data_IF_829063060250
#
_entry.id   IF_829063060250
#
_cell.length_a   1.000
_cell.length_b   1.000
_cell.length_c   1.000
_cell.angle_alpha   90.00
_cell.angle_beta   90.00
_cell.angle_gamma   90.00
#
_symmetry.space_group_name_H-M   'P 1'
#
loop_
_entity.id
_entity.type
_entity.pdbx_description
1 polymer ?
#
# COMPACT_ATOMS: atom_id res chain seq x y z
N UNK A 1 -13.39 -5.17 -2.48
CA UNK A 1 -12.18 -5.48 -3.44
C UNK A 1 -11.95 -4.03 -3.60
N UNK A 2 -10.52 -3.23 -2.67
CA UNK A 2 -10.57 -2.20 -2.80
C UNK A 2 -9.42 -2.01 -4.11
N UNK A 3 -9.27 -0.77 -4.15
CA UNK A 3 -8.69 0.22 -5.58
C UNK A 3 -7.16 -0.79 -5.74
N UNK A 4 -6.29 -1.06 -4.80
CA UNK A 4 -5.32 -1.37 -4.69
C UNK A 4 -5.15 -2.65 -5.49
N UNK A 5 -6.30 -4.02 -4.77
CA UNK A 5 -6.31 -5.28 -5.37
C UNK A 5 -6.68 -5.14 -7.07
N UNK A 6 -7.48 -4.08 -7.33
CA UNK A 6 -7.94 -4.34 -8.46
C UNK A 6 -6.64 -3.32 -9.29
N UNK A 7 -5.49 -2.75 -8.38
CA UNK A 7 -4.32 -1.98 -9.61
C UNK A 7 -3.46 -3.61 -9.37
N UNK A 8 -3.36 -4.29 -8.49
CA UNK A 8 -2.52 -5.30 -8.48
C UNK A 8 -3.09 -6.39 -9.27
N UNK A 9 -4.46 -6.73 -9.64
CA UNK A 9 -4.63 -7.46 -10.55
C UNK A 9 -4.42 -6.97 -12.47
N UNK A 10 -4.35 -5.74 -12.39
CA UNK A 10 -3.72 -4.92 -13.37
C UNK A 10 -2.54 -5.39 -13.70
N UNK A 11 -1.72 -5.13 -12.95
CA UNK A 11 -0.13 -5.29 -12.80
C UNK A 11 0.40 -6.76 -13.42
N UNK A 12 -0.35 -7.79 -12.54
CA UNK A 12 -0.28 -9.12 -12.70
C UNK A 12 -0.90 -9.66 -14.34
N UNK A 13 -2.06 -9.02 -14.81
CA UNK A 13 -2.38 -9.15 -16.31
C UNK A 13 -1.32 -8.47 -17.47
N UNK A 14 -0.70 -7.62 -17.07
CA UNK A 14 0.47 -6.64 -17.64
C UNK A 14 1.16 -7.66 -17.72
N UNK A 15 2.34 -8.00 -16.55
CA UNK A 15 3.20 -8.98 -16.42
C UNK A 15 2.59 -10.70 -17.55
N UNK A 16 1.62 -10.86 -17.19
CA UNK A 16 1.49 -12.34 -17.86
C UNK A 16 1.33 -11.95 -19.23
N UNK A 17 1.44 -10.87 -20.06
CA UNK A 17 1.16 -10.65 -21.56
C UNK A 17 2.84 -10.37 -22.08
N UNK A 18 4.10 -10.54 -21.21
CA UNK A 18 5.45 -10.23 -21.63
C UNK A 18 6.01 -11.46 -21.00
N UNK A 19 6.72 -11.81 -22.16
CA UNK A 19 8.04 -13.42 -22.24
C UNK A 19 8.79 -13.25 -21.17
N UNK A 20 9.95 -12.05 -21.06
CA UNK A 20 10.56 -11.95 -19.96
C UNK A 20 9.63 -11.14 -18.90
N UNK A 21 9.20 -11.28 -17.51
CA UNK A 21 8.41 -10.93 -16.47
C UNK A 21 9.38 -9.47 -15.93
N UNK A 22 8.60 -8.67 -15.77
CA UNK A 22 8.35 -7.21 -15.18
C UNK A 22 8.51 -7.35 -13.61
N UNK A 23 7.69 -8.03 -13.26
CA UNK A 23 7.65 -7.82 -11.81
C UNK A 23 7.74 -9.47 -11.94
N UNK A 24 8.27 -9.79 -10.14
CA UNK A 24 8.30 -10.73 -10.21
C UNK A 24 7.92 -11.83 -9.04
N UNK A 25 7.40 -13.06 -8.89
CA UNK A 25 6.38 -13.70 -8.13
C UNK A 25 6.30 -13.05 -6.54
N UNK A 26 8.02 -13.01 -5.96
CA UNK A 26 8.27 -12.28 -4.57
C UNK A 26 7.43 -10.99 -4.40
N UNK A 27 7.11 -10.01 -5.35
CA UNK A 27 6.92 -8.86 -5.15
C UNK A 27 5.22 -8.81 -5.01
N UNK A 28 4.75 -9.66 -6.30
CA UNK A 28 3.81 -9.90 -6.61
C UNK A 28 2.89 -10.43 -5.12
N UNK A 29 3.75 -11.51 -4.63
CA UNK A 29 2.95 -12.21 -2.99
C UNK A 29 3.01 -11.14 -2.13
N UNK A 30 4.08 -10.63 -2.07
CA UNK A 30 4.57 -9.52 -1.04
C UNK A 30 3.46 -8.46 -1.21
N UNK A 31 2.83 -7.50 -2.33
CA UNK A 31 2.02 -6.97 -2.30
C UNK A 31 0.62 -7.16 -1.90
N UNK A 32 0.79 -8.69 -2.31
CA UNK A 32 -0.68 -9.57 -2.31
C UNK A 32 -1.41 -9.56 -0.27
N UNK A 33 -0.43 -9.51 0.28
CA UNK A 33 0.04 -9.34 1.66
C UNK A 33 -0.34 -8.04 2.31
N UNK A 34 0.79 -7.22 1.70
CA UNK A 34 0.41 -6.04 2.21
C UNK A 34 -0.81 -5.42 2.02
N UNK A 35 -1.64 -5.47 0.96
CA UNK A 35 -3.03 -5.52 0.55
C UNK A 35 -4.04 -6.02 1.53
N UNK A 36 -3.92 -6.98 1.85
CA UNK A 36 -4.66 -7.90 2.90
C UNK A 36 -4.68 -7.49 4.07
N UNK A 37 -3.36 -6.93 4.73
CA UNK A 37 -3.07 -5.83 5.88
C UNK A 37 -3.85 -4.91 5.99
N UNK A 38 -4.31 -3.99 4.83
CA UNK A 38 -4.67 -2.99 4.83
C UNK A 38 -5.98 -3.04 5.73
N UNK A 39 -6.72 -4.17 5.98
CA UNK A 39 -7.94 -4.82 6.02
C UNK A 39 -7.84 -4.44 7.94
N UNK A 40 -7.17 -5.11 8.05
CA UNK A 40 -6.61 -5.14 9.77
C UNK A 40 -6.42 -3.94 9.74
N UNK A 41 -5.81 -2.93 9.15
CA UNK A 41 -5.43 -1.13 9.47
C UNK A 41 -6.79 -0.90 9.46
N UNK A 42 -7.59 -1.00 8.79
CA UNK A 42 -9.05 -0.71 9.00
C UNK A 42 -9.63 -0.62 9.87
N UNK A 43 -9.52 -1.73 10.42
CA UNK A 43 -10.19 -2.44 11.70
C UNK A 43 -9.61 -1.73 12.92
N UNK A 44 -8.01 -1.65 12.91
CA UNK A 44 -7.54 -1.09 13.85
C UNK A 44 -7.74 0.79 14.03
N UNK A 45 -7.81 1.24 13.08
CA UNK A 45 -8.05 3.02 12.80
C UNK A 45 -9.70 2.93 13.17
N UNK A 46 -10.48 2.54 12.91
CA UNK A 46 -11.66 2.51 13.03
C UNK A 46 -12.05 1.77 15.07
N UNK A 47 -11.65 1.50 15.56
CA UNK A 47 -11.02 0.76 16.66
C UNK A 47 -10.32 2.04 17.58
N UNK A 48 -9.33 2.24 17.31
CA UNK A 48 -8.86 3.54 17.60
C UNK A 48 -9.68 5.10 17.74
N UNK A 49 -10.13 5.12 16.46
CA UNK A 49 -11.79 6.48 16.59
C UNK A 49 -12.81 6.20 17.44
N UNK A 50 -12.95 5.03 17.76
CA UNK A 50 -14.02 4.80 18.40
C UNK A 50 -13.82 4.60 20.18
N UNK A 51 -12.28 4.80 20.15
CA UNK A 51 -11.32 5.39 21.75
C UNK A 51 -12.08 6.38 22.13
N UNK A 52 -12.13 7.47 21.17
CA UNK A 52 -11.76 9.05 21.23
C UNK A 52 -13.31 9.39 21.90
N UNK A 53 -14.37 9.17 22.02
CA UNK A 53 -15.32 9.02 22.97
C UNK A 53 -15.26 9.05 24.02
N UNK A 54 -14.03 8.10 24.45
CA UNK A 54 -13.88 7.87 25.92
C UNK A 54 -12.54 8.97 26.41
N UNK A 55 -11.89 9.39 25.58
CA UNK A 55 -10.78 10.14 25.84
C UNK A 55 -11.36 11.60 26.97
N UNK A 56 -10.40 12.07 27.93
CA UNK A 56 -10.66 13.45 28.77
C UNK A 56 -9.73 14.43 27.79
N UNK A 57 -10.56 14.95 27.02
CA UNK A 57 -9.92 15.87 26.64
C UNK A 57 -9.49 17.32 26.96
N UNK A 58 -9.87 17.29 28.38
CA UNK A 58 -8.82 18.11 29.55
C UNK A 58 -7.41 18.04 29.73
N UNK A 59 -7.02 16.76 29.17
CA UNK A 59 -5.77 15.50 29.58
C UNK A 59 -4.95 15.77 28.29
N UNK A 60 -4.26 16.71 28.15
CA UNK A 60 -3.24 17.12 27.07
C UNK A 60 -2.43 15.68 26.87
N UNK A 61 -2.37 14.77 27.96
CA UNK A 61 -1.09 13.66 27.87
C UNK A 61 -1.95 12.87 26.92
N UNK A 62 -3.77 12.37 27.34
CA UNK A 62 -4.37 11.60 26.62
C UNK A 62 -4.85 11.47 25.51
N UNK A 63 -5.44 12.77 24.77
CA UNK A 63 -4.64 13.48 23.65
C UNK A 63 -3.63 14.01 22.83
N UNK A 64 -2.33 13.81 23.27
CA UNK A 64 -0.91 13.20 22.71
C UNK A 64 -1.47 11.78 22.30
N UNK A 65 -1.42 11.12 23.10
CA UNK A 65 -1.08 9.82 23.19
C UNK A 65 -2.18 9.38 21.96
N UNK A 66 -3.72 9.33 22.18
CA UNK A 66 -4.30 9.10 20.78
C UNK A 66 -3.90 10.03 19.41
N UNK A 67 -3.37 11.05 19.29
CA UNK A 67 -3.15 11.69 18.63
C UNK A 67 -1.63 10.63 17.52
N UNK A 68 -0.55 10.14 18.19
CA UNK A 68 0.26 10.13 18.07
C UNK A 68 -0.22 8.33 17.49
N UNK A 69 -0.74 7.71 18.11
CA UNK A 69 -1.25 6.25 17.88
C UNK A 69 -1.80 6.67 16.14
N UNK A 70 -2.89 7.52 16.05
CA UNK A 70 -3.09 8.04 14.74
C UNK A 70 -2.67 7.67 13.87
N UNK A 71 -1.30 9.11 14.48
CA UNK A 71 -0.31 9.59 13.38
C UNK A 71 0.23 8.07 12.54
N UNK A 72 0.79 6.96 13.67
CA UNK A 72 1.36 5.97 13.62
C UNK A 72 0.76 5.01 12.33
N UNK A 73 -0.63 4.63 12.76
CA UNK A 73 -1.65 3.69 11.97
C UNK A 73 -2.11 4.89 10.44
N UNK A 74 -1.87 6.23 10.85
CA UNK A 74 -1.67 7.00 9.33
C UNK A 74 -0.63 6.19 8.38
N UNK A 75 0.94 6.68 9.32
CA UNK A 75 1.94 6.36 8.19
C UNK A 75 1.83 4.93 7.50
N UNK A 76 1.12 3.75 8.84
CA UNK A 76 1.20 2.35 7.91
C UNK A 76 0.63 2.39 6.57
N UNK A 77 -0.53 3.08 6.36
CA UNK A 77 -1.36 3.29 5.28
C UNK A 77 -0.49 4.01 4.24
N UNK A 78 0.04 5.07 4.76
CA UNK A 78 1.01 5.91 3.40
C UNK A 78 2.11 4.91 3.02
N UNK A 79 2.96 4.12 3.73
CA UNK A 79 3.49 2.62 3.45
C UNK A 79 2.73 1.87 2.37
N UNK A 80 1.83 1.20 2.36
CA UNK A 80 1.05 0.57 2.06
C UNK A 80 0.98 1.39 0.14
N UNK A 81 0.06 2.38 0.63
CA UNK A 81 0.13 2.95 -0.82
C UNK A 81 1.23 3.06 -1.37
N UNK A 82 2.15 3.45 -0.62
CA UNK A 82 4.24 3.64 -1.14
C UNK A 82 4.03 2.35 -2.17
N UNK A 83 4.30 1.20 -1.31
CA UNK A 83 4.85 -0.28 -1.96
C UNK A 83 4.18 -0.50 -3.73
N UNK A 84 2.84 -0.23 -3.53
CA UNK A 84 2.08 -0.10 -4.74
C UNK A 84 2.44 0.80 -6.21
N UNK A 85 3.15 2.03 -5.19
CA UNK A 85 3.30 3.18 -6.10
C UNK A 85 4.77 2.86 -7.30
N UNK A 86 5.89 2.25 -6.21
CA UNK A 86 7.15 1.61 -6.65
C UNK A 86 7.17 0.47 -7.51
N UNK A 87 6.13 -0.12 -7.38
CA UNK A 87 5.94 -1.45 -7.89
C UNK A 87 5.74 -1.45 -9.25
N UNK A 88 4.69 -0.04 -9.66
CA UNK A 88 3.94 0.79 -11.06
C UNK A 88 5.53 1.62 -11.33
N UNK A 89 5.75 2.36 -10.58
CA UNK A 89 7.40 2.97 -10.93
C UNK A 89 8.57 2.00 -11.50
N UNK A 90 8.21 0.61 -10.75
CA UNK A 90 9.22 -0.09 -11.76
C UNK A 90 8.97 -0.76 -12.69
N UNK A 91 7.72 -1.04 -12.63
CA UNK A 91 6.99 -1.39 -13.79
C UNK A 91 7.61 -0.71 -14.95
N UNK A 92 7.20 0.44 -15.11
CA UNK A 92 7.05 1.56 -15.99
C UNK A 92 8.96 1.62 -16.58
N UNK A 93 9.55 1.92 -15.86
CA UNK A 93 11.18 1.68 -16.02
C UNK A 93 11.38 0.67 -16.85
N UNK A 94 10.98 -0.35 -15.83
CA UNK A 94 11.62 -1.57 -16.54
C UNK A 94 11.11 -1.45 -18.50
N UNK A 95 9.91 -0.98 -18.78
CA UNK A 95 8.91 -0.99 -19.88
C UNK A 95 10.13 -0.18 -20.95
N UNK A 96 10.28 0.71 -20.60
CA UNK A 96 10.60 2.16 -20.99
C UNK A 96 11.85 1.36 -21.80
N UNK A 97 13.22 0.76 -20.97
CA UNK A 97 14.40 0.64 -21.11
C UNK A 97 14.13 -0.68 -22.03
N UNK A 98 12.89 -1.38 -22.19
CA UNK A 98 13.01 -2.21 -23.40
C UNK A 98 12.60 -1.83 -24.48
N UNK A 99 11.91 -0.77 -24.71
CA UNK A 99 11.56 0.06 -25.89
C UNK A 99 12.54 0.86 -26.80
N UNK A 100 13.36 1.75 -25.70
CA UNK A 100 14.59 2.16 -26.15
C UNK A 100 15.74 1.11 -26.57
N UNK A 101 15.55 -0.03 -26.43
CA UNK A 101 16.54 -0.96 -27.27
C UNK A 101 15.93 -1.86 -28.57
N UNK A 102 14.73 -1.59 -28.89
CA UNK A 102 14.57 -1.72 -30.02
C UNK A 102 14.66 -1.30 -31.15
N UNK A 103 15.20 0.16 -31.08
CA UNK A 103 15.13 1.26 -32.51
C UNK A 103 16.69 1.19 -32.94
N UNK A 104 17.78 0.22 -32.73
CA UNK A 104 18.80 -0.35 -33.00
C UNK A 104 18.98 -1.56 -33.63
#
# INVERSE_FOLDING_TARGET
MTNLSALLDILKKINENYEKKILTNESITEETENIEEIKDLNIQFQDKLNEFEKINLNSPKEVSTFLVEIHLLLGEYEWQYEQIHELIRHSITDLYSRYDHDDD
#
